data_IF_072102616969
#
_entry.id   IF_072102616969
#
_cell.length_a   1.000
_cell.length_b   1.000
_cell.length_c   1.000
_cell.angle_alpha   90.00
_cell.angle_beta   90.00
_cell.angle_gamma   90.00
#
_symmetry.space_group_name_H-M   'P 1'
#
loop_
_entity.id
_entity.type
_entity.pdbx_description
1 polymer ?
#
# COMPACT_ATOMS: atom_id res chain seq x y z
N UNK A 1 -1.88 -2.07 12.92
CA UNK A 1 -1.85 -2.10 12.04
C UNK A 1 -2.33 -1.65 10.98
N UNK A 2 -1.74 -1.40 9.91
CA UNK A 2 -2.64 -0.57 8.50
C UNK A 2 -4.36 -1.49 8.13
N UNK A 3 -4.34 -3.26 8.57
CA UNK A 3 -5.26 -3.94 8.87
C UNK A 3 -5.92 -4.32 10.03
N UNK A 4 -5.24 -3.42 11.22
CA UNK A 4 -5.96 -3.99 12.66
C UNK A 4 -7.70 -3.60 12.02
N UNK A 5 -8.27 -2.47 11.87
CA UNK A 5 -9.63 -2.17 11.91
C UNK A 5 -10.31 -3.60 11.43
N UNK A 6 -9.73 -4.15 10.27
CA UNK A 6 -10.36 -5.53 9.10
C UNK A 6 -10.69 -6.26 10.43
N UNK A 7 -9.46 -6.95 11.18
CA UNK A 7 -9.38 -7.97 12.11
C UNK A 7 -10.35 -7.68 12.97
N UNK A 8 -10.43 -6.36 13.72
CA UNK A 8 -11.43 -6.41 14.68
C UNK A 8 -12.68 -6.14 14.36
N UNK A 9 -13.01 -6.08 13.22
CA UNK A 9 -14.59 -5.81 12.64
C UNK A 9 -14.88 -7.35 11.96
N UNK A 10 -13.84 -7.98 11.44
CA UNK A 10 -14.19 -9.70 11.66
C UNK A 10 -14.48 -9.79 12.92
N UNK A 11 -13.64 -9.98 13.92
CA UNK A 11 -13.82 -10.48 15.25
C UNK A 11 -14.89 -10.04 15.90
N UNK A 12 -15.44 -8.57 15.83
CA UNK A 12 -16.81 -8.44 16.05
C UNK A 12 -18.17 -9.38 15.57
N UNK A 13 -17.98 -9.37 14.23
CA UNK A 13 -19.15 -10.27 13.38
C UNK A 13 -19.08 -11.35 13.83
N UNK A 14 -17.77 -12.25 14.50
CA UNK A 14 -17.73 -13.06 15.17
C UNK A 14 -18.88 -13.07 16.17
N UNK A 15 -18.51 -12.14 17.20
CA UNK A 15 -19.28 -12.34 18.47
C UNK A 15 -20.84 -12.17 17.95
N UNK A 16 -21.55 -11.32 17.06
CA UNK A 16 -22.83 -11.84 16.53
C UNK A 16 -22.86 -12.96 16.38
N UNK A 17 -22.81 -13.74 15.81
CA UNK A 17 -22.90 -15.23 15.03
C UNK A 17 -22.39 -15.03 13.98
N UNK A 18 -21.78 -14.34 12.82
CA UNK A 18 -21.43 -13.80 11.72
C UNK A 18 -20.36 -14.65 11.35
N UNK A 19 -20.03 -15.98 11.53
CA UNK A 19 -18.96 -16.69 10.91
C UNK A 19 -18.66 -16.64 9.57
N UNK A 20 -17.14 -15.52 9.23
CA UNK A 20 -16.63 -15.30 8.01
C UNK A 20 -16.30 -16.16 7.09
N UNK A 21 -15.94 -16.66 6.31
CA UNK A 21 -15.64 -17.71 5.35
C UNK A 21 -14.24 -17.48 5.14
N UNK A 22 -13.48 -18.95 5.45
CA UNK A 22 -12.05 -19.33 5.47
C UNK A 22 -11.31 -17.90 3.99
N UNK A 23 -11.83 -17.70 2.78
CA UNK A 23 -11.33 -17.30 2.39
C UNK A 23 -11.10 -15.82 2.54
N UNK A 24 -11.83 -15.07 3.62
CA UNK A 24 -11.35 -14.23 4.10
C UNK A 24 -10.21 -13.96 5.38
N UNK A 25 -10.49 -14.91 5.99
CA UNK A 25 -9.20 -15.15 6.79
C UNK A 25 -8.17 -15.29 6.33
N UNK A 26 -8.19 -16.11 5.33
CA UNK A 26 -6.30 -16.41 4.31
C UNK A 26 -6.23 -14.82 3.94
N UNK A 27 -6.87 -14.29 2.99
CA UNK A 27 -6.60 -12.95 2.57
C UNK A 27 -6.10 -11.86 3.55
N UNK A 28 -7.01 -11.72 4.58
CA UNK A 28 -6.42 -11.22 5.72
C UNK A 28 -4.80 -11.40 6.19
N UNK A 29 -4.52 -12.28 6.03
CA UNK A 29 -3.44 -12.95 6.55
C UNK A 29 -2.55 -12.26 5.31
N UNK A 30 -2.62 -12.42 4.44
CA UNK A 30 -1.96 -12.48 3.44
C UNK A 30 -1.57 -10.59 2.71
N UNK A 31 -2.87 -9.88 2.89
CA UNK A 31 -2.91 -8.40 2.94
C UNK A 31 -1.53 -8.10 3.24
N UNK A 32 -1.04 -7.49 4.49
CA UNK A 32 0.66 -7.31 5.05
C UNK A 32 1.26 -7.89 4.13
N UNK A 33 1.71 -8.89 3.79
CA UNK A 33 2.76 -9.12 2.70
C UNK A 33 2.62 -8.97 1.30
N UNK A 34 1.58 -8.79 0.75
CA UNK A 34 1.52 -8.08 -0.27
C UNK A 34 1.65 -6.55 -0.53
N UNK A 35 0.89 -5.77 0.51
CA UNK A 35 1.27 -4.60 0.75
C UNK A 35 2.45 -3.90 0.94
N UNK A 36 3.26 -4.49 1.51
CA UNK A 36 4.96 -4.52 1.58
C UNK A 36 5.73 -4.75 0.19
N UNK A 37 4.96 -5.64 -0.79
CA UNK A 37 5.55 -5.78 -2.13
C UNK A 37 4.88 -4.44 -2.78
N UNK A 38 3.52 -3.77 -2.68
CA UNK A 38 2.99 -2.80 -2.99
C UNK A 38 4.14 -1.67 -2.70
N UNK A 39 4.31 -1.32 -1.18
CA UNK A 39 4.93 -0.63 -0.92
C UNK A 39 6.38 -0.33 -1.51
N UNK A 40 7.61 -1.31 -1.81
CA UNK A 40 8.13 -1.58 -2.02
C UNK A 40 8.32 -1.04 -3.46
N UNK A 41 7.38 -1.65 -4.36
CA UNK A 41 7.30 -1.76 -5.90
C UNK A 41 6.94 0.21 -6.09
N UNK A 42 6.16 1.17 -5.22
CA UNK A 42 6.13 2.66 -5.30
C UNK A 42 7.20 3.26 -4.67
N UNK A 43 7.96 2.41 -3.81
CA UNK A 43 9.62 3.54 -3.34
C UNK A 43 10.69 2.57 -4.64
N UNK A 44 10.51 1.92 -5.20
CA UNK A 44 11.47 2.04 -6.08
C UNK A 44 10.83 2.62 -7.64
N UNK A 45 9.62 2.82 -8.15
CA UNK A 45 9.46 3.30 -8.92
C UNK A 45 9.16 5.54 -8.69
N UNK A 46 9.45 5.97 -7.28
CA UNK A 46 9.93 7.39 -6.68
C UNK A 46 11.26 7.18 -6.65
N UNK A 47 12.46 6.23 -6.13
CA UNK A 47 13.88 6.35 -6.77
C UNK A 47 14.10 6.22 -8.29
N UNK A 48 13.33 5.77 -9.07
CA UNK A 48 13.72 5.76 -10.34
C UNK A 48 13.09 7.39 -11.17
N UNK A 49 11.93 7.78 -10.83
CA UNK A 49 11.66 9.32 -10.94
C UNK A 49 12.54 10.13 -10.75
N UNK A 50 12.43 9.86 -9.27
CA UNK A 50 13.81 11.24 -8.98
C UNK A 50 15.31 12.01 -10.03
N UNK A 51 15.63 10.94 -10.62
CA UNK A 51 16.46 11.81 -11.66
C UNK A 51 15.91 12.16 -13.19
N UNK A 52 14.64 11.86 -13.36
CA UNK A 52 14.04 12.39 -14.10
C UNK A 52 13.56 13.49 -13.75
N UNK A 53 12.69 13.31 -12.41
CA UNK A 53 12.34 14.82 -12.54
C UNK A 53 13.25 15.98 -12.23
N UNK A 54 14.52 15.96 -11.71
CA UNK A 54 15.52 16.89 -11.63
C UNK A 54 16.11 17.05 -12.32
N UNK A 55 16.11 16.22 -13.78
CA UNK A 55 16.41 16.58 -15.33
C UNK A 55 15.55 17.88 -15.76
N UNK A 56 14.00 17.48 -15.26
CA UNK A 56 13.05 18.42 -16.02
C UNK A 56 12.97 19.58 -15.42
N UNK A 57 12.83 19.69 -13.95
CA UNK A 57 13.12 20.84 -12.83
C UNK A 57 14.68 21.62 -13.45
N UNK A 58 15.65 21.01 -13.76
CA UNK A 58 16.91 21.71 -14.15
C UNK A 58 16.67 22.01 -15.98
N UNK A 59 15.80 21.47 -17.01
CA UNK A 59 15.70 22.13 -17.86
C UNK A 59 14.58 23.61 -17.95
N UNK A 60 13.94 23.40 -16.76
CA UNK A 60 12.67 24.53 -16.81
C UNK A 60 13.35 25.65 -16.55
N UNK A 61 14.02 25.35 -15.76
CA UNK A 61 15.09 26.43 -14.86
C UNK A 61 15.97 27.38 -15.76
N UNK A 62 16.44 26.34 -16.90
CA UNK A 62 17.04 27.10 -17.98
C UNK A 62 16.54 27.61 -19.25
N UNK A 63 15.04 27.60 -19.45
CA UNK A 63 14.49 28.32 -20.01
C UNK A 63 14.17 29.16 -19.53
N UNK A 64 13.88 29.57 -18.11
CA UNK A 64 13.21 30.48 -17.41
C UNK A 64 14.69 31.74 -17.26
N UNK A 65 15.75 31.57 -17.32
CA UNK A 65 17.24 32.19 -17.58
C UNK A 65 16.84 33.11 -19.01
#
# INVERSE_FOLDING_TARGET
>A
TMFEPLKETVALLSTYGDEMPEAIHQQLQELPERWDGTKKLALRAKQNAAPLQASEVTAIRRSCQ
#
